data_IF_405169872902
#
_entry.id   IF_405169872902
#
_cell.length_a   1.000
_cell.length_b   1.000
_cell.length_c   1.000
_cell.angle_alpha   90.00
_cell.angle_beta   90.00
_cell.angle_gamma   90.00
#
_symmetry.space_group_name_H-M   'P 1'
#
loop_
_entity.id
_entity.type
_entity.pdbx_description
1 polymer ?
#
# COMPACT_ATOMS: atom_id res chain seq x y z
N UNK A 1 15.21 44.63 3.12
CA UNK A 1 13.68 44.12 2.80
C UNK A 1 12.81 44.84 3.81
N UNK A 2 11.86 45.42 3.07
CA UNK A 2 11.01 46.07 4.45
C UNK A 2 10.07 45.45 5.24
N UNK A 3 9.59 45.77 6.25
CA UNK A 3 9.08 45.19 7.41
C UNK A 3 7.50 44.40 6.78
N UNK A 4 6.97 45.34 5.71
CA UNK A 4 5.82 44.79 5.27
C UNK A 4 6.36 43.56 4.40
N UNK A 5 7.26 43.64 3.34
CA UNK A 5 7.60 42.16 2.70
C UNK A 5 8.08 41.29 2.88
N UNK A 6 8.69 41.07 4.46
CA UNK A 6 8.88 40.28 5.11
C UNK A 6 7.24 39.36 5.42
N UNK A 7 6.40 40.47 6.10
CA UNK A 7 5.39 39.77 6.37
C UNK A 7 4.32 39.17 5.36
N UNK A 8 4.37 39.73 4.06
CA UNK A 8 4.17 39.24 3.07
C UNK A 8 4.69 37.71 2.09
N UNK A 9 5.98 37.85 2.59
CA UNK A 9 6.58 36.86 2.01
C UNK A 9 6.56 35.59 3.08
N UNK A 10 6.37 35.80 4.26
CA UNK A 10 6.02 34.83 5.57
C UNK A 10 4.47 34.37 5.37
N UNK A 11 3.54 35.08 5.01
CA UNK A 11 2.02 35.06 4.73
C UNK A 11 2.18 33.60 3.42
N UNK A 12 2.88 33.91 2.49
CA UNK A 12 3.09 33.47 1.13
C UNK A 12 3.54 32.41 1.47
N UNK A 13 4.77 31.95 2.17
CA UNK A 13 4.72 30.46 2.38
C UNK A 13 4.32 29.91 3.56
N UNK A 14 3.50 30.50 4.26
CA UNK A 14 2.40 29.34 5.22
C UNK A 14 1.56 29.51 4.54
N UNK A 15 0.66 30.01 3.06
CA UNK A 15 -0.16 29.60 2.47
C UNK A 15 0.34 28.77 1.56
N UNK A 16 1.69 28.41 1.45
CA UNK A 16 1.41 27.10 0.26
C UNK A 16 2.14 25.87 1.56
N UNK A 17 2.31 25.88 2.37
CA UNK A 17 2.63 24.94 3.37
C UNK A 17 0.92 24.47 3.68
N UNK A 18 0.05 25.43 3.88
CA UNK A 18 -1.32 25.07 3.77
C UNK A 18 -2.12 24.42 2.91
N UNK A 19 -1.59 24.51 1.67
CA UNK A 19 -2.03 23.65 0.31
C UNK A 19 -1.37 22.92 -0.03
N UNK A 20 -0.13 22.48 0.26
CA UNK A 20 0.47 21.03 0.12
C UNK A 20 -0.11 20.17 1.13
N UNK A 21 -0.50 21.00 2.61
CA UNK A 21 -1.47 19.50 3.21
C UNK A 21 -2.76 19.49 2.82
N UNK A 22 -3.47 20.06 1.86
CA UNK A 22 -5.01 19.79 1.56
C UNK A 22 -4.79 18.53 0.28
N UNK A 23 -4.06 17.98 0.38
CA UNK A 23 -3.97 16.80 -1.14
C UNK A 23 -4.35 15.47 -0.52
N UNK A 24 -4.83 15.21 0.81
CA UNK A 24 -5.27 13.95 0.79
C UNK A 24 -6.61 14.09 1.24
N UNK A 25 -7.64 15.29 1.13
CA UNK A 25 -9.21 14.92 1.29
C UNK A 25 -9.44 14.62 0.43
N UNK A 26 -10.69 13.55 1.03
CA UNK A 26 -11.59 13.27 0.12
C UNK A 26 -12.62 13.72 -0.21
N UNK A 27 -12.29 13.92 -1.90
CA UNK A 27 -13.39 15.20 -2.53
C UNK A 27 -15.09 15.24 -1.74
N UNK A 28 -15.06 16.67 -1.98
CA UNK A 28 -17.20 16.47 -0.98
C UNK A 28 -17.62 15.81 -2.05
N UNK A 29 -19.03 15.11 -1.40
CA UNK A 29 -19.64 14.47 -2.10
C UNK A 29 -19.31 13.12 -3.08
N UNK A 30 -17.93 12.92 -2.84
CA UNK A 30 -17.19 11.51 -2.88
C UNK A 30 -17.91 10.37 -2.78
N UNK A 31 -18.87 10.11 -1.73
CA UNK A 31 -19.45 9.38 -1.20
C UNK A 31 -21.33 9.61 -1.18
N UNK A 32 -21.88 10.41 -2.35
CA UNK A 32 -22.84 10.52 -2.27
C UNK A 32 -23.78 9.89 -2.16
N UNK A 33 -23.35 8.77 -3.28
CA UNK A 33 -23.29 7.68 -4.36
C UNK A 33 -24.16 6.66 -3.84
N UNK A 34 -23.87 6.37 -2.04
CA UNK A 34 -23.58 5.53 -1.57
C UNK A 34 -24.55 5.81 -0.17
N UNK A 35 -25.60 7.07 -0.18
CA UNK A 35 -26.33 7.14 0.99
C UNK A 35 -27.31 6.44 0.65
N UNK A 36 -28.20 5.58 1.62
CA UNK A 36 -29.57 4.81 1.69
C UNK A 36 -28.85 3.63 1.00
N UNK A 37 -28.15 3.38 -0.06
CA UNK A 37 -28.21 1.69 -0.19
C UNK A 37 -27.39 0.84 0.45
N UNK A 38 -28.15 -0.59 0.51
CA UNK A 38 -27.39 -1.62 1.00
C UNK A 38 -27.50 -2.71 -0.18
N UNK A 39 -26.60 -3.93 0.68
CA UNK A 39 -26.77 -4.78 -0.30
C UNK A 39 -25.96 -5.16 -1.37
N UNK A 40 -26.45 -5.55 -2.70
CA UNK A 40 -26.17 -5.50 -4.00
C UNK A 40 -25.82 -4.43 -4.77
N UNK A 41 -27.32 -3.41 -4.10
CA UNK A 41 -27.23 -1.90 -4.45
C UNK A 41 -25.96 -0.90 -3.98
N UNK A 42 -25.34 -1.20 -2.55
CA UNK A 42 -24.28 -0.66 -2.14
C UNK A 42 -22.94 -1.14 -3.10
N UNK A 43 -23.02 -2.61 -3.07
CA UNK A 43 -22.13 -2.88 -4.02
C UNK A 43 -21.68 -2.41 -5.32
N UNK A 44 -22.57 -2.40 -6.13
CA UNK A 44 -22.40 -1.68 -7.50
C UNK A 44 -22.66 -0.59 -7.20
N UNK A 45 -22.72 0.08 -6.65
CA UNK A 45 -22.50 1.84 -6.53
C UNK A 45 -20.89 1.98 -5.70
N UNK A 46 -20.61 1.06 -4.66
CA UNK A 46 -18.85 1.44 -4.22
C UNK A 46 -18.33 1.20 -5.73
N UNK A 47 -18.60 0.04 -6.44
CA UNK A 47 -17.91 -0.70 -8.11
C UNK A 47 -17.71 0.88 -8.95
N UNK A 48 -19.13 1.44 -8.93
CA UNK A 48 -18.87 2.68 -9.84
C UNK A 48 -18.49 3.84 -9.61
N UNK A 49 -17.97 4.33 -8.34
CA UNK A 49 -16.43 5.19 -7.76
C UNK A 49 -15.03 4.37 -7.60
N UNK A 50 -14.92 3.46 -7.71
CA UNK A 50 -13.77 2.55 -7.65
C UNK A 50 -13.52 2.66 -9.32
N UNK A 51 -14.39 2.03 -9.97
CA UNK A 51 -13.55 1.49 -11.07
C UNK A 51 -13.20 2.27 -11.87
N UNK A 52 -12.98 3.74 -12.23
CA UNK A 52 -12.86 5.44 -12.48
C UNK A 52 -11.39 5.46 -11.73
N UNK A 53 -10.67 4.69 -10.79
CA UNK A 53 -9.61 4.84 -10.43
C UNK A 53 -7.83 4.91 -11.35
N UNK A 54 -7.70 5.77 -11.17
CA UNK A 54 -5.86 5.64 -12.10
C UNK A 54 -5.44 4.59 -11.43
N UNK A 55 -4.92 3.99 -12.69
CA UNK A 55 -4.27 2.32 -12.76
C UNK A 55 -3.01 2.78 -13.14
N UNK A 56 -1.99 2.78 -11.56
CA UNK A 56 -0.71 2.65 -12.06
C UNK A 56 -0.13 1.56 -12.69
N UNK A 57 1.47 1.99 -13.82
CA UNK A 57 1.59 0.47 -14.14
C UNK A 57 2.45 -0.62 -13.65
N UNK A 58 3.08 -1.80 -13.34
CA UNK A 58 3.23 -2.24 -12.43
C UNK A 58 4.91 -2.49 -12.49
N UNK A 59 5.74 -2.25 -11.64
CA UNK A 59 6.87 -1.88 -11.32
C UNK A 59 7.52 -0.89 -11.29
N UNK A 60 8.64 -0.52 -11.44
CA UNK A 60 9.29 0.55 -11.55
C UNK A 60 9.31 1.70 -12.39
N UNK A 61 9.32 2.99 -11.78
CA UNK A 61 9.38 4.32 -12.88
C UNK A 61 8.41 5.34 -12.76
N UNK A 62 8.36 6.29 -13.34
CA UNK A 62 7.48 7.36 -12.92
C UNK A 62 5.50 6.90 -13.66
N UNK A 63 4.84 7.04 -12.48
CA UNK A 63 3.97 6.60 -12.71
C UNK A 63 3.46 4.98 -12.52
N UNK A 64 4.47 4.19 -12.01
CA UNK A 64 4.62 3.17 -11.55
C UNK A 64 4.53 2.66 -10.44
N UNK A 65 3.85 1.16 -9.83
CA UNK A 65 4.10 0.43 -8.52
C UNK A 65 4.60 1.24 -7.49
N UNK A 66 6.36 1.23 -7.51
CA UNK A 66 7.04 1.94 -6.69
C UNK A 66 7.00 3.75 -6.88
N UNK A 67 6.28 4.10 -7.88
CA UNK A 67 6.44 5.44 -7.46
C UNK A 67 4.94 5.78 -6.34
N UNK A 68 3.88 4.61 -6.64
CA UNK A 68 2.96 4.74 -5.70
C UNK A 68 3.15 4.82 -4.24
N UNK A 69 3.88 3.69 -4.09
CA UNK A 69 4.76 3.64 -2.72
C UNK A 69 5.63 4.33 -2.35
N UNK A 70 5.85 5.33 -2.66
CA UNK A 70 7.20 6.20 -2.55
C UNK A 70 5.94 7.39 -2.09
N UNK A 71 4.53 7.53 -2.03
CA UNK A 71 3.63 8.21 -1.81
C UNK A 71 2.96 7.69 -0.61
N UNK A 72 2.30 6.20 -0.97
CA UNK A 72 1.60 5.60 0.23
C UNK A 72 2.46 4.77 1.74
N UNK A 73 3.81 4.42 1.34
CA UNK A 73 4.05 3.45 2.28
C UNK A 73 5.23 4.10 2.52
N UNK A 74 5.54 4.93 2.89
CA UNK A 74 6.85 5.82 2.97
C UNK A 74 6.66 6.74 4.27
N UNK A 75 7.32 6.52 5.38
CA UNK A 75 7.76 7.16 7.06
C UNK A 75 8.77 7.85 6.86
N UNK A 76 9.00 8.96 6.92
CA UNK A 76 10.26 10.13 6.83
C UNK A 76 11.58 9.39 6.04
N UNK A 77 11.27 8.64 4.66
CA UNK A 77 11.96 8.10 3.85
C UNK A 77 12.45 6.66 3.81
N UNK A 78 11.87 5.74 4.95
CA UNK A 78 11.61 4.51 4.82
C UNK A 78 10.60 4.11 4.55
N UNK A 79 10.80 2.91 3.74
CA UNK A 79 9.51 1.97 3.33
C UNK A 79 8.89 1.38 4.56
N UNK A 80 7.53 1.29 4.65
CA UNK A 80 6.65 0.67 5.32
C UNK A 80 6.85 -0.84 5.00
N UNK A 81 7.60 -1.66 5.94
CA UNK A 81 6.98 -2.97 5.44
C UNK A 81 6.57 -3.82 6.60
N UNK A 82 5.59 -4.60 6.00
CA UNK A 82 4.67 -5.56 7.07
C UNK A 82 5.09 -6.59 7.14
N UNK A 83 5.94 -7.12 6.37
CA UNK A 83 6.45 -8.41 6.47
C UNK A 83 7.56 -8.57 7.41
N UNK A 84 8.55 -7.51 7.35
CA UNK A 84 9.80 -7.68 8.10
C UNK A 84 10.34 -6.66 9.17
N UNK A 85 11.16 -6.44 9.96
CA UNK A 85 11.46 -5.48 10.92
C UNK A 85 12.60 -4.56 10.16
N UNK A 86 13.09 -4.81 9.19
CA UNK A 86 13.83 -4.34 8.84
C UNK A 86 13.72 -3.18 8.38
N UNK A 87 14.50 -2.42 8.43
CA UNK A 87 14.50 -0.92 7.66
C UNK A 87 15.25 -0.65 6.62
N UNK A 88 14.47 -0.42 5.34
CA UNK A 88 15.16 -0.35 4.11
C UNK A 88 14.66 1.34 3.98
N UNK A 89 15.52 1.87 3.40
CA UNK A 89 15.27 4.03 2.88
C UNK A 89 14.80 3.74 1.05
N UNK A 90 13.86 4.36 1.02
CA UNK A 90 13.79 4.33 -0.96
C UNK A 90 14.83 5.55 -1.01
N UNK A 91 14.97 4.92 -2.11
CA UNK A 91 15.91 5.51 -3.17
C UNK A 91 15.17 7.07 -4.19
N UNK A 92 15.86 7.28 -5.16
CA UNK A 92 14.52 8.03 -5.98
C UNK A 92 13.31 7.97 -6.52
N UNK A 93 12.64 8.85 -6.26
CA UNK A 93 11.52 8.67 -6.10
C UNK A 93 10.81 7.79 -7.64
N UNK A 94 10.03 6.52 -7.20
CA UNK A 94 9.59 5.50 -8.68
C UNK A 94 10.93 4.25 -8.40
N UNK A 95 11.58 4.45 -8.18
CA UNK A 95 12.59 3.41 -8.35
C UNK A 95 12.56 1.94 -7.36
N UNK A 96 12.88 1.22 -7.49
CA UNK A 96 12.47 -0.09 -6.15
C UNK A 96 14.14 0.11 -5.17
N UNK A 97 13.33 -0.40 -4.21
CA UNK A 97 14.55 -0.53 -3.54
C UNK A 97 15.18 -2.18 -3.47
N UNK A 98 16.64 -1.75 -2.76
CA UNK A 98 17.67 -3.02 -2.89
C UNK A 98 16.62 -4.23 -1.95
N UNK A 99 16.68 -5.38 -2.30
CA UNK A 99 16.02 -6.71 -1.76
C UNK A 99 14.66 -6.11 -1.17
N UNK A 100 13.80 -5.79 -2.23
CA UNK A 100 12.30 -5.58 -2.05
C UNK A 100 11.85 -6.14 -2.97
N UNK A 101 10.97 -6.32 -2.86
CA UNK A 101 9.59 -6.73 -4.06
C UNK A 101 7.92 -6.10 -3.73
N UNK A 102 7.47 -6.21 -4.65
CA UNK A 102 5.95 -5.98 -4.93
C UNK A 102 5.03 -6.96 -4.33
N UNK A 103 4.66 -7.20 -3.25
CA UNK A 103 3.60 -8.19 -2.69
C UNK A 103 2.14 -7.74 -2.85
N UNK A 104 1.48 -9.13 -3.47
CA UNK A 104 0.35 -8.97 -3.87
C UNK A 104 -0.75 -9.59 -2.35
N UNK A 105 -0.96 -8.93 -1.88
CA UNK A 105 -2.00 -9.19 -0.44
C UNK A 105 -2.82 -10.02 0.00
N UNK A 106 -3.32 -9.78 -1.39
CA UNK A 106 -4.58 -10.97 -1.94
C UNK A 106 -3.97 -11.83 -2.69
N UNK A 107 -3.06 -13.25 -2.88
CA UNK A 107 -2.39 -13.50 -3.64
C UNK A 107 -2.43 -13.86 -5.09
N UNK A 108 -1.89 -13.78 -6.04
CA UNK A 108 -2.01 -13.48 -7.67
C UNK A 108 -2.45 -14.53 -7.92
N UNK A 109 -2.09 -15.50 -7.78
CA UNK A 109 -2.36 -17.27 -7.85
C UNK A 109 -4.05 -17.77 -7.56
N UNK A 110 -4.61 -17.06 -6.40
CA UNK A 110 -5.83 -17.39 -6.27
C UNK A 110 -6.61 -16.83 -7.61
N UNK A 111 -6.38 -15.79 -8.19
CA UNK A 111 -7.25 -15.49 -9.80
C UNK A 111 -6.68 -16.03 -11.07
N UNK A 112 -5.79 -16.72 -10.54
CA UNK A 112 -5.00 -17.57 -11.58
C UNK A 112 -4.15 -16.54 -12.25
N UNK A 113 -3.49 -15.69 -11.56
CA UNK A 113 -2.19 -14.87 -12.05
C UNK A 113 -2.39 -14.01 -13.02
N UNK A 114 -3.55 -13.86 -13.95
CA UNK A 114 -3.50 -12.95 -14.97
C UNK A 114 -3.68 -11.39 -14.52
N UNK A 115 -3.10 -10.49 -15.42
CA UNK A 115 -2.48 -8.77 -15.36
C UNK A 115 -3.85 -8.32 -15.10
N UNK A 116 -5.10 -8.55 -14.58
CA UNK A 116 -6.21 -7.68 -14.38
C UNK A 116 -6.04 -6.24 -13.20
N UNK A 117 -6.97 -5.62 -13.56
CA UNK A 117 -7.02 -4.10 -12.27
C UNK A 117 -5.97 -4.57 -11.18
N UNK A 118 -6.38 -5.80 -10.41
CA UNK A 118 -5.95 -6.60 -9.06
C UNK A 118 -4.71 -6.41 -8.92
N UNK A 119 -4.36 -6.82 -9.92
CA UNK A 119 -2.72 -6.96 -10.63
C UNK A 119 -2.09 -6.00 -10.14
N UNK A 120 -2.23 -4.59 -10.35
CA UNK A 120 -1.75 -3.04 -10.04
C UNK A 120 -2.73 -2.52 -9.11
N UNK A 121 -3.52 -2.95 -8.80
CA UNK A 121 -4.17 -2.29 -7.23
C UNK A 121 -3.51 -1.73 -6.49
N UNK A 122 -3.29 -0.26 -6.22
CA UNK A 122 -2.51 -0.26 -4.97
C UNK A 122 -3.12 -0.55 -3.52
N UNK A 123 -4.07 -0.87 -3.64
CA UNK A 123 -4.87 -1.85 -2.27
C UNK A 123 -4.51 -3.10 -2.16
N UNK A 124 -4.07 -3.66 -2.99
CA UNK A 124 -3.70 -5.09 -2.87
C UNK A 124 -2.46 -5.09 -3.14
N UNK A 125 -1.26 -4.17 -3.57
CA UNK A 125 -0.16 -3.96 -3.70
C UNK A 125 0.64 -3.47 -2.20
N UNK A 126 1.94 -3.51 -1.80
CA UNK A 126 2.70 -3.60 -1.05
C UNK A 126 4.53 -3.58 -1.02
N UNK A 127 5.68 -2.15 -0.58
CA UNK A 127 6.89 -3.17 -0.56
C UNK A 127 6.89 -4.06 0.09
N UNK A 128 7.92 -5.15 -0.46
CA UNK A 128 7.61 -5.97 0.99
C UNK A 128 9.42 -6.59 1.11
N UNK A 129 10.19 -6.91 2.12
CA UNK A 129 11.05 -7.95 2.12
C UNK A 129 11.28 -9.28 0.99
N UNK A 130 11.85 -9.30 0.24
CA UNK A 130 12.22 -9.92 -0.89
C UNK A 130 11.85 -11.98 0.03
N UNK A 131 12.47 -11.81 1.06
CA UNK A 131 12.69 -12.91 1.63
C UNK A 131 11.58 -13.66 2.23
N UNK A 132 10.96 -12.66 2.95
CA UNK A 132 9.59 -12.80 4.06
C UNK A 132 8.61 -12.96 3.26
N UNK A 133 8.63 -12.38 1.96
CA UNK A 133 7.39 -12.23 0.51
C UNK A 133 7.06 -13.64 0.54
N UNK A 134 8.60 -14.23 -0.40
CA UNK A 134 8.86 -15.59 -1.08
C UNK A 134 8.63 -16.77 0.02
N UNK A 135 8.92 -16.34 1.14
CA UNK A 135 8.85 -17.48 2.36
C UNK A 135 7.10 -17.50 2.44
N UNK A 136 6.47 -16.43 2.74
CA UNK A 136 4.85 -16.17 3.49
C UNK A 136 4.42 -17.06 1.45
N UNK A 137 4.91 -16.97 0.41
CA UNK A 137 4.06 -17.79 -0.43
C UNK A 137 2.62 -17.09 -0.44
N UNK A 138 1.63 -17.63 -1.12
CA UNK A 138 0.68 -17.89 -1.28
C UNK A 138 0.18 -18.33 -0.32
N UNK A 139 0.21 -18.60 0.79
CA UNK A 139 -0.04 -19.76 1.97
C UNK A 139 -1.62 -18.75 2.52
N UNK A 140 -2.66 -19.10 2.98
CA UNK A 140 -3.63 -18.50 4.04
C UNK A 140 -3.10 -18.10 5.19
N UNK A 141 -3.67 -17.12 5.62
CA UNK A 141 -3.43 -16.22 6.95
C UNK A 141 -4.11 -17.43 8.19
N UNK A 142 -3.88 -17.64 8.99
CA UNK A 142 -3.87 -18.60 10.26
C UNK A 142 -3.18 -18.87 11.59
N UNK A 143 -3.75 -19.55 12.12
CA UNK A 143 -2.93 -19.53 13.26
C UNK A 143 -1.23 -20.94 13.06
N UNK A 144 -0.28 -20.55 13.09
CA UNK A 144 1.12 -21.25 12.85
C UNK A 144 1.24 -21.78 14.89
N UNK A 145 1.25 -23.15 14.14
CA UNK A 145 1.57 -24.20 15.49
C UNK A 145 3.31 -24.43 15.43
N UNK A 146 3.51 -24.99 14.56
CA UNK A 146 4.56 -25.28 14.30
C UNK A 146 5.44 -24.31 13.11
N UNK A 147 6.36 -23.41 13.45
CA UNK A 147 7.00 -22.23 13.08
C UNK A 147 7.89 -22.92 12.09
N UNK A 148 8.39 -22.60 10.57
CA UNK A 148 9.83 -22.51 9.80
C UNK A 148 10.08 -21.23 9.72
N UNK A 149 9.45 -20.56 9.92
CA UNK A 149 10.10 -19.54 9.52
C UNK A 149 9.51 -18.35 10.59
N UNK A 150 10.29 -17.30 11.26
CA UNK A 150 9.86 -16.15 12.23
C UNK A 150 11.10 -15.10 12.35
N UNK A 151 10.82 -14.10 12.22
CA UNK A 151 11.18 -12.89 12.06
C UNK A 151 10.73 -12.00 13.11
N UNK A 152 10.27 -12.10 13.99
CA UNK A 152 9.41 -11.43 14.76
C UNK A 152 8.40 -10.80 14.18
N UNK A 153 7.76 -10.52 13.14
CA UNK A 153 7.04 -9.82 12.48
C UNK A 153 5.52 -10.66 11.66
N UNK A 154 6.28 -11.87 11.17
CA UNK A 154 5.64 -12.45 10.55
C UNK A 154 5.88 -14.12 11.03
N UNK A 155 5.42 -14.82 11.12
CA UNK A 155 5.33 -16.82 11.41
C UNK A 155 5.10 -17.37 9.83
N UNK A 156 5.91 -18.30 9.40
CA UNK A 156 5.20 -18.60 8.27
C UNK A 156 5.58 -20.25 8.75
N UNK A 157 5.07 -21.60 8.64
CA UNK A 157 4.99 -22.53 9.22
C UNK A 157 3.58 -23.51 8.82
N UNK A 158 3.67 -24.79 9.71
CA UNK A 158 2.08 -25.54 9.80
C UNK A 158 1.34 -25.02 10.68
N UNK A 159 0.32 -24.96 10.57
CA UNK A 159 -1.24 -25.04 11.90
C UNK A 159 -1.84 -26.44 12.14
N UNK A 160 -2.62 -26.59 13.18
CA UNK A 160 -3.02 -27.45 13.55
C UNK A 160 -3.84 -28.67 12.82
N UNK A 161 -4.31 -27.90 11.28
CA UNK A 161 -4.45 -29.39 10.21
C UNK A 161 -3.58 -29.74 9.52
N UNK A 162 -2.54 -29.62 9.86
CA UNK A 162 -0.87 -29.84 8.89
C UNK A 162 -1.15 -28.96 7.98
N UNK A 163 -1.93 -27.68 7.04
CA UNK A 163 -1.77 -26.68 6.40
C UNK A 163 -1.17 -25.74 6.46
N UNK A 164 0.23 -25.27 5.66
CA UNK A 164 0.97 -24.32 5.30
C UNK A 164 0.24 -22.86 5.61
N UNK A 165 0.40 -22.37 6.19
CA UNK A 165 0.03 -21.03 6.58
C UNK A 165 0.73 -19.88 6.94
N UNK A 166 0.66 -18.72 7.22
CA UNK A 166 1.61 -17.41 7.48
C UNK A 166 0.60 -16.39 8.37
N UNK A 167 1.04 -15.88 9.61
CA UNK A 167 0.75 -15.45 10.81
C UNK A 167 1.51 -14.03 10.98
N UNK A 168 0.80 -13.11 10.84
CA UNK A 168 1.47 -11.69 11.39
C UNK A 168 1.72 -12.13 12.94
N UNK A 169 2.22 -11.17 13.32
CA UNK A 169 2.00 -10.94 14.95
C UNK A 169 1.46 -9.74 14.89
N UNK A 170 0.56 -9.93 16.24
CA UNK A 170 -0.24 -8.50 16.81
C UNK A 170 0.42 -7.62 17.02
#
# INVERSE_FOLDING_TARGET
MKRTELKALVMMVVATVYALAASAQIPQGYYDALKGKKGAELKTAVHNIIKEATVLSYGKGKAATWWGFYLTDNDNGYVIDRYSPEKVEFGAWGESCSSMNIEHSFPKSWWGGEQRQAYKDLYNLMPSDAKANSTKSNYGMGVVTKATYDNGVIKVGTGNSGKKLWQPYP
#
